data_IF_846638504449
#
_entry.id   IF_846638504449
#
_cell.length_a   1.000
_cell.length_b   1.000
_cell.length_c   1.000
_cell.angle_alpha   90.00
_cell.angle_beta   90.00
_cell.angle_gamma   90.00
#
_symmetry.space_group_name_H-M   'P 1'
#
loop_
_entity.id
_entity.type
_entity.pdbx_description
1 polymer ?
#
# COMPACT_ATOMS: atom_id res chain seq x y z
N UNK A 1 -28.44 4.85 -22.71
CA UNK A 1 -27.63 5.04 -21.79
C UNK A 1 -27.68 3.22 -20.79
N UNK A 2 -27.68 2.00 -21.50
CA UNK A 2 -28.30 0.81 -20.69
C UNK A 2 -26.97 0.47 -19.94
N UNK A 3 -26.06 0.14 -20.72
CA UNK A 3 -24.34 0.39 -19.85
C UNK A 3 -24.02 0.66 -18.28
N UNK A 4 -24.50 1.70 -18.11
CA UNK A 4 -24.31 2.07 -16.63
C UNK A 4 -25.26 1.17 -16.03
N UNK A 5 -26.66 1.10 -15.89
CA UNK A 5 -27.47 0.64 -14.97
C UNK A 5 -27.40 -0.99 -15.05
N UNK A 6 -26.36 -1.71 -16.00
CA UNK A 6 -26.10 -2.94 -15.95
C UNK A 6 -24.62 -3.39 -15.51
N UNK A 7 -24.10 -2.23 -14.89
CA UNK A 7 -22.71 -2.20 -13.99
C UNK A 7 -23.12 -2.17 -12.63
N UNK A 8 -24.31 -1.22 -12.14
CA UNK A 8 -24.59 -0.85 -10.90
C UNK A 8 -25.83 -2.11 -10.27
N UNK A 9 -26.12 -2.80 -11.26
CA UNK A 9 -26.89 -4.10 -10.85
C UNK A 9 -26.07 -5.50 -10.77
N UNK A 10 -24.83 -5.58 -10.74
CA UNK A 10 -23.96 -6.91 -10.16
C UNK A 10 -24.26 -7.21 -8.77
N UNK A 11 -25.71 -7.71 -8.93
CA UNK A 11 -25.89 -8.32 -7.38
C UNK A 11 -25.71 -10.09 -8.13
N UNK A 12 -24.64 -10.24 -7.35
CA UNK A 12 -24.68 -12.15 -8.02
C UNK A 12 -25.27 -12.74 -7.61
N UNK A 13 -25.86 -13.50 -8.81
CA UNK A 13 -26.69 -14.38 -8.59
C UNK A 13 -26.64 -16.24 -8.50
N UNK A 14 -25.46 -16.01 -8.58
CA UNK A 14 -24.95 -17.60 -7.72
C UNK A 14 -24.20 -17.89 -7.13
N UNK A 15 -24.02 -18.53 -5.73
CA UNK A 15 -23.52 -18.59 -4.56
C UNK A 15 -22.08 -19.17 -4.75
N UNK A 16 -21.68 -19.59 -6.23
CA UNK A 16 -21.25 -20.96 -6.40
C UNK A 16 -19.49 -19.90 -7.35
N UNK A 17 -19.72 -18.70 -7.96
CA UNK A 17 -18.84 -17.85 -8.87
C UNK A 17 -18.45 -16.93 -8.29
N UNK A 18 -17.89 -16.94 -6.90
CA UNK A 18 -16.82 -15.38 -6.61
C UNK A 18 -15.60 -15.22 -7.84
N UNK A 19 -15.68 -14.48 -8.62
CA UNK A 19 -14.51 -14.13 -9.54
C UNK A 19 -13.75 -14.40 -8.64
N UNK A 20 -12.04 -15.27 -8.44
CA UNK A 20 -11.11 -15.05 -7.82
C UNK A 20 -10.55 -13.48 -7.54
N UNK A 21 -10.78 -12.53 -8.32
CA UNK A 21 -10.63 -11.05 -7.91
C UNK A 21 -11.79 -10.19 -6.78
N UNK A 22 -13.09 -10.86 -6.74
CA UNK A 22 -13.98 -10.56 -5.73
C UNK A 22 -13.99 -11.27 -4.21
N UNK A 23 -13.05 -12.42 -4.59
CA UNK A 23 -12.35 -13.18 -2.95
C UNK A 23 -11.29 -12.25 -2.47
N UNK A 24 -10.66 -12.05 -3.75
CA UNK A 24 -9.30 -11.45 -3.39
C UNK A 24 -9.50 -9.83 -2.46
N UNK A 25 -10.50 -8.76 -3.27
CA UNK A 25 -11.10 -7.72 -2.98
C UNK A 25 -11.80 -7.77 -1.72
N UNK A 26 -12.27 -9.19 -1.55
CA UNK A 26 -13.36 -8.95 0.00
C UNK A 26 -12.07 -8.90 1.41
N UNK A 27 -10.76 -10.27 0.80
CA UNK A 27 -9.80 -10.15 1.67
C UNK A 27 -9.04 -9.31 2.29
N UNK A 28 -8.98 -8.39 0.97
CA UNK A 28 -7.95 -7.14 1.03
C UNK A 28 -8.60 -6.27 1.92
N UNK A 29 -9.85 -6.00 1.97
CA UNK A 29 -10.79 -4.89 2.58
C UNK A 29 -11.05 -5.13 3.77
N UNK A 30 -10.66 -6.43 4.30
CA UNK A 30 -10.62 -7.58 5.45
C UNK A 30 -9.40 -6.84 6.50
N UNK A 31 -8.33 -6.96 5.50
CA UNK A 31 -7.03 -6.83 6.27
C UNK A 31 -6.56 -5.60 5.72
N UNK A 32 -7.62 -4.47 5.60
CA UNK A 32 -6.97 -3.03 5.07
C UNK A 32 -5.95 -2.17 6.06
N UNK A 33 -5.93 -2.14 7.20
CA UNK A 33 -4.85 -1.98 8.54
C UNK A 33 -3.66 -2.55 7.84
N UNK A 34 -3.47 -3.82 8.09
CA UNK A 34 -2.68 -4.47 7.83
C UNK A 34 -1.73 -4.76 6.52
N UNK A 35 -2.45 -4.07 5.54
CA UNK A 35 -1.82 -3.92 4.03
C UNK A 35 -1.21 -2.68 4.03
N UNK A 36 -2.03 -1.48 4.89
CA UNK A 36 -1.30 -0.20 4.73
C UNK A 36 -0.59 -0.25 5.84
N UNK A 37 -0.37 -0.34 6.86
CA UNK A 37 0.56 -0.76 7.86
C UNK A 37 1.83 -1.60 7.04
N UNK A 38 2.02 -2.40 6.32
CA UNK A 38 2.78 -2.98 5.66
C UNK A 38 3.40 -1.83 4.30
N UNK A 39 2.62 -1.27 3.34
CA UNK A 39 3.03 -0.65 2.67
C UNK A 39 3.82 1.27 3.55
N UNK A 40 3.54 1.23 4.37
CA UNK A 40 3.86 2.34 5.00
C UNK A 40 5.23 2.03 5.28
N UNK A 41 5.19 1.14 5.70
CA UNK A 41 7.38 0.06 6.09
C UNK A 41 7.97 0.23 4.39
N UNK A 42 7.00 -0.06 3.64
CA UNK A 42 7.76 -0.23 2.24
C UNK A 42 8.28 1.31 2.32
N UNK A 43 7.51 2.23 1.83
CA UNK A 43 7.82 2.85 1.80
C UNK A 43 8.71 4.29 2.64
N UNK A 44 9.03 3.79 4.02
CA UNK A 44 9.82 4.30 4.91
C UNK A 44 11.23 3.87 4.44
N UNK A 45 11.08 2.47 4.25
CA UNK A 45 12.35 1.57 3.98
C UNK A 45 13.12 2.59 2.62
N UNK A 46 12.04 2.63 1.58
CA UNK A 46 12.65 2.88 0.08
C UNK A 46 12.77 4.64 0.05
N UNK A 47 12.23 5.02 0.65
CA UNK A 47 11.85 6.70 0.48
C UNK A 47 12.67 7.49 1.76
N UNK A 48 13.08 6.67 2.18
CA UNK A 48 13.82 7.30 3.52
C UNK A 48 15.36 6.52 4.16
N UNK A 49 15.28 5.08 4.24
CA UNK A 49 15.63 4.28 4.56
C UNK A 49 17.52 3.58 4.00
N UNK A 50 17.63 4.38 3.08
CA UNK A 50 18.64 4.34 2.18
C UNK A 50 20.27 4.63 2.85
N UNK A 51 19.83 4.90 4.03
CA UNK A 51 20.95 4.79 5.14
C UNK A 51 20.57 4.39 6.64
N UNK A 52 19.61 3.40 6.98
CA UNK A 52 19.44 3.47 8.33
C UNK A 52 20.01 2.85 9.00
N UNK A 53 21.29 2.80 9.69
CA UNK A 53 21.99 2.40 10.74
C UNK A 53 21.41 3.03 12.44
N UNK A 54 19.98 2.38 12.42
CA UNK A 54 19.63 2.68 13.43
C UNK A 54 19.65 1.89 15.00
N UNK A 55 19.48 2.08 16.33
CA UNK A 55 19.71 1.39 17.20
C UNK A 55 18.21 0.37 17.68
N UNK A 56 18.35 -0.27 17.92
CA UNK A 56 17.11 -1.00 18.03
C UNK A 56 15.58 -0.54 18.37
N UNK A 57 15.94 0.41 19.95
CA UNK A 57 15.29 0.88 21.01
C UNK A 57 14.24 2.06 19.92
N UNK A 58 14.96 2.42 18.61
CA UNK A 58 14.24 3.84 17.86
C UNK A 58 13.60 2.70 16.76
N UNK A 59 13.90 1.48 16.06
CA UNK A 59 13.36 0.78 15.16
C UNK A 59 11.73 0.54 15.88
N UNK A 60 11.83 0.18 16.84
CA UNK A 60 10.44 -0.28 17.82
C UNK A 60 9.77 0.92 18.04
N UNK A 61 10.34 2.20 18.33
CA UNK A 61 9.33 3.19 18.02
C UNK A 61 8.76 3.68 17.13
N UNK A 62 9.65 3.25 16.19
CA UNK A 62 9.02 3.79 14.57
C UNK A 62 8.28 2.49 14.35
N UNK A 63 7.88 1.51 14.38
CA UNK A 63 6.88 0.49 13.70
C UNK A 63 5.64 0.97 14.94
N UNK A 64 5.76 1.47 16.01
CA UNK A 64 4.48 1.98 17.04
C UNK A 64 4.15 2.92 16.28
N UNK A 65 4.80 4.33 15.99
CA UNK A 65 4.33 5.13 14.71
C UNK A 65 3.39 4.71 13.52
N UNK A 66 4.49 3.89 12.81
CA UNK A 66 3.69 3.54 11.66
C UNK A 66 2.37 2.76 11.62
N UNK A 67 2.01 1.73 12.97
CA UNK A 67 0.94 1.59 13.57
C UNK A 67 0.01 1.96 13.78
N UNK A 68 0.12 3.12 14.48
CA UNK A 68 -0.50 4.11 14.81
C UNK A 68 -1.05 4.83 13.72
N UNK A 69 -0.01 5.46 12.61
CA UNK A 69 -0.27 5.81 11.49
C UNK A 69 -1.41 5.02 10.35
N UNK A 70 -1.15 3.41 10.50
CA UNK A 70 -1.81 2.36 9.82
C UNK A 70 -3.89 2.42 10.50
N UNK A 71 -3.21 2.71 11.80
CA UNK A 71 -4.73 2.76 12.27
C UNK A 71 -6.05 3.73 11.70
N UNK A 72 -5.02 4.81 11.84
CA UNK A 72 -5.41 6.24 11.44
C UNK A 72 -6.07 5.95 9.88
N UNK A 73 -5.02 6.06 9.16
CA UNK A 73 -5.23 5.85 7.39
C UNK A 73 -6.29 4.39 7.45
N UNK A 74 -6.52 3.21 8.37
CA UNK A 74 -7.30 2.84 7.86
C UNK A 74 -8.79 2.89 8.05
N UNK A 75 -9.03 4.05 8.94
CA UNK A 75 -10.41 4.75 8.91
C UNK A 75 -10.84 5.94 7.74
N UNK A 76 -9.44 6.31 7.66
CA UNK A 76 -9.34 7.56 6.09
C UNK A 76 -9.92 6.63 4.80
N UNK A 77 -9.58 5.30 4.61
CA UNK A 77 -9.35 4.38 3.77
C UNK A 77 -10.84 3.95 3.39
N UNK A 78 -12.14 4.29 4.36
CA UNK A 78 -13.05 4.11 4.00
C UNK A 78 -13.97 4.76 3.25
N UNK A 79 -13.39 6.04 3.07
CA UNK A 79 -13.84 7.06 2.16
C UNK A 79 -12.53 7.57 1.22
N UNK A 80 -11.99 7.55 1.41
CA UNK A 80 -10.46 7.80 0.65
C UNK A 80 -9.98 6.26 -0.02
N UNK A 81 -9.75 6.80 -0.99
CA UNK A 81 -8.77 5.08 -1.53
C UNK A 81 -7.11 5.57 -1.09
N UNK A 82 -6.82 4.95 -0.09
CA UNK A 82 -5.78 5.31 0.67
C UNK A 82 -4.77 4.34 0.11
N UNK A 83 -5.07 3.25 0.37
CA UNK A 83 -4.28 1.82 0.19
C UNK A 83 -3.62 2.10 -1.25
N UNK A 84 -4.44 2.20 -2.04
CA UNK A 84 -4.39 2.29 -3.72
C UNK A 84 -3.46 3.78 -3.70
N UNK A 85 -3.89 5.00 -2.99
CA UNK A 85 -2.33 6.21 -3.48
C UNK A 85 -1.51 5.53 -2.73
N UNK A 86 -0.95 5.33 -1.60
CA UNK A 86 0.34 4.29 -0.87
C UNK A 86 0.84 3.22 -1.99
N UNK A 87 0.00 2.57 -2.70
CA UNK A 87 0.68 1.23 -3.88
C UNK A 87 1.10 2.45 -4.73
N UNK A 88 0.37 3.42 -5.41
CA UNK A 88 1.27 4.20 -6.36
C UNK A 88 2.25 4.86 -6.20
N UNK A 89 2.37 5.73 -4.63
CA UNK A 89 3.60 6.21 -3.81
C UNK A 89 4.85 5.29 -4.04
N UNK A 90 4.24 3.93 -3.82
CA UNK A 90 5.44 2.66 -3.63
C UNK A 90 5.88 2.62 -5.56
N UNK A 91 5.02 2.22 -5.89
CA UNK A 91 5.16 2.44 -7.55
C UNK A 91 6.72 3.25 -8.02
N UNK A 92 6.25 5.00 -7.95
CA UNK A 92 7.37 5.95 -7.75
C UNK A 92 8.13 5.43 -7.29
N UNK A 93 8.33 5.28 -5.81
CA UNK A 93 9.02 5.35 -5.28
C UNK A 93 10.27 3.72 -5.57
N UNK A 94 10.23 2.75 -5.93
CA UNK A 94 10.55 1.74 -7.19
C UNK A 94 11.41 1.80 -8.23
N UNK A 95 10.43 2.77 -9.43
CA UNK A 95 10.69 3.43 -10.50
C UNK A 95 12.06 4.04 -10.39
N UNK A 96 11.74 5.34 -9.41
CA UNK A 96 12.42 6.20 -8.95
C UNK A 96 14.00 5.83 -8.12
N UNK A 97 14.11 4.54 -7.58
CA UNK A 97 15.15 3.63 -7.12
C UNK A 97 16.01 3.00 -8.07
N UNK A 98 15.44 2.33 -9.14
CA UNK A 98 15.87 2.02 -10.13
C UNK A 98 16.51 3.05 -11.50
N UNK A 99 15.97 4.01 -11.58
CA UNK A 99 16.21 5.05 -12.30
C UNK A 99 17.52 5.64 -11.86
N UNK A 100 17.57 5.85 -10.46
CA UNK A 100 19.08 6.43 -9.71
C UNK A 100 19.69 5.61 -9.62
N UNK A 101 20.74 5.32 -10.86
CA UNK A 101 21.78 4.37 -10.87
C UNK A 101 23.03 5.48 -10.03
N UNK A 102 23.61 4.92 -8.41
CA UNK A 102 24.54 5.39 -8.10
C UNK A 102 25.25 6.07 -9.18
N UNK A 103 25.29 7.32 -9.64
CA UNK A 103 26.46 8.12 -10.38
C UNK A 103 27.47 7.30 -9.84
N UNK A 104 28.41 6.31 -11.17
CA UNK A 104 29.55 5.53 -10.97
C UNK A 104 30.44 7.19 -10.31
N UNK A 105 30.76 6.89 -8.93
CA UNK A 105 32.10 7.52 -8.68
C UNK A 105 33.17 6.97 -9.58
N UNK A 106 33.35 7.99 -10.42
CA UNK A 106 34.57 7.98 -11.61
C UNK A 106 34.71 9.23 -11.46
N UNK A 107 36.29 9.58 -11.82
CA UNK A 107 37.38 8.88 -10.98
C UNK A 107 37.73 10.38 -10.01
N UNK A 108 38.23 9.95 -8.96
CA UNK A 108 40.15 10.09 -8.78
C UNK A 108 40.95 11.37 -9.69
#
# INVERSE_FOLDING_TARGET
MEWFEVVSTYAPSSTEGLSAYDSFRMWADHNRVWIIFVQLILVYYMGFATRVRMPILKTILLYVLLFIGALIFGILDVQLPVKSALLVAIAILVIVKVRIKPEGSSRK
#
